data_IF_172505731182
#
_entry.id   IF_172505731182
#
_cell.length_a   1.000
_cell.length_b   1.000
_cell.length_c   1.000
_cell.angle_alpha   90.00
_cell.angle_beta   90.00
_cell.angle_gamma   90.00
#
_symmetry.space_group_name_H-M   'P 1'
#
loop_
_entity.id
_entity.type
_entity.pdbx_description
1 polymer ?
#
# COMPACT_ATOMS: atom_id res chain seq x y z
N UNK A 1 3.33 -40.03 2.76
CA UNK A 1 3.60 -39.28 1.58
C UNK A 1 2.82 -38.05 2.04
N UNK A 2 3.45 -36.78 2.72
CA UNK A 2 3.12 -35.84 3.53
C UNK A 2 2.06 -34.92 1.88
N UNK A 3 0.62 -34.56 2.27
CA UNK A 3 0.40 -33.93 1.08
C UNK A 3 0.55 -32.42 1.45
N UNK A 4 1.77 -32.48 0.76
CA UNK A 4 2.46 -30.62 0.39
C UNK A 4 1.20 -29.94 -0.03
N UNK A 5 0.43 -29.12 0.58
CA UNK A 5 -0.70 -28.61 -0.34
C UNK A 5 -0.03 -27.36 -0.90
N UNK A 6 -0.51 -27.57 -2.45
CA UNK A 6 -0.19 -27.04 -3.37
C UNK A 6 -0.58 -24.55 -2.79
N UNK A 7 0.96 -24.15 -3.04
CA UNK A 7 0.26 -22.04 -2.46
C UNK A 7 -0.54 -22.22 -3.33
N UNK A 8 -1.54 -21.77 -2.69
CA UNK A 8 -2.44 -20.92 -3.91
C UNK A 8 -2.38 -19.18 -3.82
N UNK A 9 -2.44 -18.88 -4.27
CA UNK A 9 -2.21 -17.22 -4.49
C UNK A 9 -3.48 -16.25 -3.34
N UNK A 10 -2.63 -15.58 -2.87
CA UNK A 10 -3.06 -15.09 -1.29
C UNK A 10 -4.57 -13.94 -1.58
N UNK A 11 -5.32 -13.93 -0.64
CA UNK A 11 -6.25 -13.09 -0.81
C UNK A 11 -5.42 -11.44 -0.56
N UNK A 12 -6.01 -10.40 -1.97
CA UNK A 12 -4.99 -9.07 -1.15
C UNK A 12 -5.88 -8.28 -0.48
N UNK A 13 -7.22 -8.66 -0.16
CA UNK A 13 -7.71 -7.73 1.61
C UNK A 13 -7.14 -8.66 2.46
N UNK A 14 -7.06 -9.68 2.73
CA UNK A 14 -5.89 -10.37 4.05
C UNK A 14 -4.42 -10.05 3.88
N UNK A 15 -3.54 -9.92 2.97
CA UNK A 15 -2.48 -9.59 3.01
C UNK A 15 -2.71 -8.45 3.20
N UNK A 16 -3.27 -7.55 2.61
CA UNK A 16 -3.53 -5.69 3.13
C UNK A 16 -3.73 -5.77 4.81
N UNK A 17 -4.97 -6.88 5.28
CA UNK A 17 -4.52 -6.71 6.58
C UNK A 17 -3.44 -6.75 7.43
N UNK A 18 -2.99 -7.96 6.72
CA UNK A 18 -1.91 -8.20 7.40
C UNK A 18 -0.57 -7.61 7.49
N UNK A 19 -0.38 -6.73 6.08
CA UNK A 19 0.58 -5.62 6.14
C UNK A 19 0.19 -4.82 7.38
N UNK A 20 -0.57 -4.16 7.53
CA UNK A 20 -0.96 -3.57 9.13
C UNK A 20 -0.42 -4.17 10.13
N UNK A 21 -1.23 -5.12 10.38
CA UNK A 21 -1.43 -5.69 11.85
C UNK A 21 -0.01 -7.07 11.89
N UNK A 22 0.38 -6.97 11.20
CA UNK A 22 1.40 -8.23 11.37
C UNK A 22 2.68 -8.64 10.20
N UNK A 23 3.49 -8.19 10.26
CA UNK A 23 5.07 -8.32 9.37
C UNK A 23 4.95 -9.82 8.88
N UNK A 24 5.29 -10.29 9.85
CA UNK A 24 5.59 -12.12 10.04
C UNK A 24 4.56 -12.56 8.97
N UNK A 25 3.31 -12.47 9.28
CA UNK A 25 1.97 -13.07 8.67
C UNK A 25 1.47 -12.43 7.18
N UNK A 26 2.24 -11.55 7.23
CA UNK A 26 2.50 -10.88 5.72
C UNK A 26 3.50 -11.65 4.81
N UNK A 27 4.42 -11.10 5.22
CA UNK A 27 6.02 -11.95 4.75
C UNK A 27 5.65 -13.96 4.30
N UNK A 28 5.09 -14.30 5.13
CA UNK A 28 4.25 -16.02 5.22
C UNK A 28 3.29 -15.69 3.62
N UNK A 29 2.18 -14.96 3.77
CA UNK A 29 1.80 -15.24 2.96
C UNK A 29 2.12 -14.57 1.46
N UNK A 30 2.90 -13.82 1.05
CA UNK A 30 3.88 -13.12 0.28
C UNK A 30 4.60 -14.17 -0.22
N UNK A 31 5.34 -15.17 0.50
CA UNK A 31 6.12 -16.04 0.03
C UNK A 31 5.30 -17.20 -0.85
N UNK A 32 4.76 -17.65 -0.05
CA UNK A 32 3.32 -18.62 -0.51
C UNK A 32 2.70 -18.07 -1.87
N UNK A 33 2.22 -16.48 -1.98
CA UNK A 33 1.69 -16.25 -3.52
C UNK A 33 3.10 -16.47 -4.32
N UNK A 34 4.34 -16.07 -4.08
CA UNK A 34 5.67 -15.96 -4.98
C UNK A 34 5.41 -17.50 -5.52
N UNK A 35 5.36 -18.34 -4.69
CA UNK A 35 5.40 -19.91 -5.05
C UNK A 35 4.33 -20.25 -5.89
N UNK A 36 2.93 -20.21 -5.71
CA UNK A 36 2.19 -20.46 -6.00
C UNK A 36 1.87 -19.99 -7.50
N UNK A 37 2.73 -18.34 -7.89
CA UNK A 37 2.82 -18.13 -9.08
C UNK A 37 4.26 -18.42 -10.07
N UNK A 38 5.36 -18.84 -9.12
CA UNK A 38 5.92 -19.28 -10.22
C UNK A 38 5.90 -21.12 -10.45
N UNK A 39 5.20 -21.51 -10.02
CA UNK A 39 4.52 -22.94 -10.02
C UNK A 39 3.15 -22.34 -11.14
N UNK A 40 3.22 -21.60 -11.80
CA UNK A 40 2.01 -21.51 -13.00
C UNK A 40 3.40 -21.64 -14.46
N UNK A 41 4.04 -21.41 -13.69
CA UNK A 41 4.78 -21.49 -15.01
C UNK A 41 5.54 -22.71 -15.03
N UNK A 42 5.70 -23.76 -16.43
CA UNK A 42 6.38 -24.50 -16.65
C UNK A 42 7.29 -25.00 -16.27
N UNK A 43 8.40 -23.74 -16.43
CA UNK A 43 9.57 -24.39 -16.28
C UNK A 43 9.99 -24.41 -14.28
N UNK A 44 9.58 -23.68 -13.65
CA UNK A 44 9.37 -24.38 -12.23
C UNK A 44 8.68 -25.54 -11.72
N UNK A 45 7.58 -26.02 -12.56
CA UNK A 45 6.60 -27.15 -12.38
C UNK A 45 8.09 -28.29 -12.76
N UNK A 46 9.05 -28.14 -13.73
CA UNK A 46 9.89 -28.90 -14.03
C UNK A 46 10.95 -28.92 -13.03
N UNK A 47 11.43 -27.65 -12.71
CA UNK A 47 12.38 -27.50 -11.22
C UNK A 47 12.13 -28.47 -10.14
N UNK A 48 10.53 -28.22 -10.01
CA UNK A 48 9.94 -28.95 -8.44
C UNK A 48 10.21 -31.00 -8.75
N UNK A 49 9.53 -31.19 -9.70
CA UNK A 49 9.43 -32.75 -10.26
C UNK A 49 11.10 -33.19 -10.12
N UNK A 50 11.95 -32.33 -10.43
CA UNK A 50 13.54 -32.73 -10.12
C UNK A 50 14.24 -32.27 -8.87
N UNK A 51 13.43 -32.32 -7.63
CA UNK A 51 13.96 -31.61 -6.43
C UNK A 51 14.43 -30.59 -6.46
N UNK A 52 14.16 -29.71 -7.25
CA UNK A 52 15.70 -28.61 -7.20
C UNK A 52 14.43 -27.18 -6.72
N UNK A 53 13.27 -27.45 -6.28
CA UNK A 53 12.67 -26.38 -6.12
C UNK A 53 12.04 -26.51 -4.50
N UNK A 54 12.64 -25.46 -3.82
CA UNK A 54 11.84 -26.20 -2.32
C UNK A 54 10.52 -25.65 -1.96
N UNK A 55 9.94 -26.11 -1.76
CA UNK A 55 8.15 -25.74 -1.26
C UNK A 55 7.95 -25.51 0.66
N UNK A 56 9.25 -25.08 0.95
CA UNK A 56 9.07 -24.54 2.01
C UNK A 56 9.34 -22.71 2.04
N UNK A 57 8.18 -22.39 2.96
CA UNK A 57 7.80 -20.30 2.17
C UNK A 57 9.05 -19.94 3.24
N UNK A 58 9.66 -20.35 4.07
CA UNK A 58 11.30 -19.75 4.91
C UNK A 58 11.99 -19.48 4.12
N UNK A 59 12.50 -20.49 2.84
CA UNK A 59 13.48 -20.19 1.91
C UNK A 59 13.42 -19.19 1.07
N UNK A 60 11.96 -18.46 0.91
CA UNK A 60 11.79 -17.25 -0.05
C UNK A 60 11.32 -16.19 1.08
N UNK A 61 11.19 -15.73 1.91
CA UNK A 61 11.24 -14.75 2.95
C UNK A 61 12.21 -13.67 2.39
N UNK A 62 13.49 -14.05 2.18
CA UNK A 62 14.22 -13.19 2.90
C UNK A 62 14.50 -12.08 1.62
N UNK A 63 13.81 -12.00 0.49
CA UNK A 63 14.07 -11.11 -0.49
C UNK A 63 12.41 -9.98 -0.20
N UNK A 64 11.23 -10.90 0.07
CA UNK A 64 9.64 -10.36 0.62
C UNK A 64 9.95 -9.12 1.85
N UNK A 65 10.60 -9.75 2.70
CA UNK A 65 11.12 -8.93 3.93
C UNK A 65 11.69 -6.88 4.02
N UNK A 66 13.00 -7.01 2.84
CA UNK A 66 13.49 -6.00 2.44
C UNK A 66 12.27 -5.18 1.89
N UNK A 67 11.18 -5.35 0.61
CA UNK A 67 10.64 -5.21 -0.25
C UNK A 67 8.98 -4.67 0.54
N UNK A 68 8.65 -5.15 1.69
CA UNK A 68 7.76 -4.67 3.11
C UNK A 68 8.13 -3.44 3.39
N UNK A 69 9.55 -3.26 3.61
CA UNK A 69 10.14 -2.29 4.85
C UNK A 69 10.17 -0.87 3.75
N UNK A 70 10.54 -1.75 2.12
CA UNK A 70 10.60 -0.57 1.50
C UNK A 70 9.07 0.58 0.92
N UNK A 71 8.04 -0.48 1.10
CA UNK A 71 6.69 -0.08 0.83
C UNK A 71 6.43 0.28 2.17
N UNK A 72 7.01 0.17 3.17
CA UNK A 72 6.38 1.05 4.35
C UNK A 72 7.03 2.26 4.41
N UNK A 73 8.21 1.70 4.53
CA UNK A 73 9.21 3.51 4.02
C UNK A 73 8.76 4.58 3.59
N UNK A 74 8.13 3.81 2.12
CA UNK A 74 7.79 5.12 1.28
C UNK A 74 6.34 5.28 1.33
N UNK A 75 5.24 4.56 2.16
CA UNK A 75 4.00 5.25 2.46
C UNK A 75 4.51 6.44 3.94
N UNK A 76 5.84 6.04 4.54
CA UNK A 76 5.91 7.00 5.69
C UNK A 76 6.28 8.27 5.05
N UNK A 77 7.30 8.07 3.99
CA UNK A 77 7.81 9.32 3.70
C UNK A 77 6.68 10.03 2.95
N UNK A 78 6.39 9.81 2.25
CA UNK A 78 4.94 10.63 1.33
C UNK A 78 4.31 11.17 2.30
N UNK A 79 3.67 10.76 3.33
CA UNK A 79 2.96 10.60 4.68
C UNK A 79 3.75 12.44 5.30
N UNK A 80 4.86 12.09 5.26
CA UNK A 80 5.85 12.63 6.04
C UNK A 80 5.82 14.42 5.14
N UNK A 81 5.97 14.07 3.85
CA UNK A 81 6.16 15.11 3.09
C UNK A 81 4.54 15.75 2.90
N UNK A 82 3.27 15.31 2.77
CA UNK A 82 1.95 15.47 2.73
C UNK A 82 1.83 16.52 3.92
N UNK A 83 2.24 16.11 5.43
CA UNK A 83 2.33 16.74 6.53
C UNK A 83 3.16 17.83 6.60
N UNK A 84 4.27 18.03 5.74
CA UNK A 84 5.38 19.27 5.74
C UNK A 84 4.44 20.26 4.70
N UNK A 85 3.77 19.59 3.65
CA UNK A 85 2.99 20.71 2.67
C UNK A 85 1.52 21.37 3.47
N UNK A 86 1.13 20.39 4.31
CA UNK A 86 -0.18 20.60 5.40
C UNK A 86 0.29 22.36 6.33
N UNK A 87 1.60 21.89 7.08
CA UNK A 87 1.79 22.91 7.83
C UNK A 87 2.59 23.85 7.12
N UNK A 88 2.99 24.12 6.37
CA UNK A 88 3.25 24.84 5.07
C UNK A 88 2.02 25.81 4.81
N UNK A 89 1.10 25.46 4.36
CA UNK A 89 -0.57 26.03 4.17
C UNK A 89 -1.10 26.78 5.04
N UNK A 90 -0.59 26.04 6.08
CA UNK A 90 -1.58 26.92 7.72
C UNK A 90 -0.84 27.57 8.18
N UNK A 91 0.60 27.77 7.65
CA UNK A 91 1.75 28.65 8.69
C UNK A 91 1.40 29.88 7.43
N UNK A 92 1.30 29.46 5.88
CA UNK A 92 0.67 30.50 5.23
C UNK A 92 -0.98 31.11 5.37
N UNK A 93 -2.01 30.38 5.66
CA UNK A 93 -2.95 31.08 6.26
C UNK A 93 -3.05 31.72 7.42
N UNK A 94 -2.27 31.19 8.49
CA UNK A 94 -2.02 32.30 9.34
C UNK A 94 -1.50 33.34 8.96
N UNK A 95 -0.01 33.73 8.77
CA UNK A 95 0.60 35.00 8.09
C UNK A 95 -0.57 35.66 7.29
N UNK A 96 -1.54 35.20 6.16
CA UNK A 96 -1.91 35.79 5.38
C UNK A 96 -3.58 36.62 6.55
N UNK A 97 -3.36 36.21 7.58
CA UNK A 97 -4.41 36.88 8.40
C UNK A 97 -5.90 36.03 8.18
N UNK A 98 -6.17 35.36 7.07
CA UNK A 98 -7.20 34.56 7.02
C UNK A 98 -8.02 33.44 7.72
N UNK A 99 -6.67 33.03 8.37
CA UNK A 99 -6.82 32.08 9.48
C UNK A 99 -7.42 32.36 11.01
N UNK A 100 -8.56 33.07 10.83
CA UNK A 100 -9.55 33.88 12.37
C UNK A 100 -9.43 32.23 12.87
N UNK A 101 -9.22 31.83 14.09
CA UNK A 101 -9.65 30.85 14.93
C UNK A 101 -10.84 31.03 15.52
N UNK A 102 -11.96 32.64 15.26
CA UNK A 102 -12.63 32.21 15.77
C UNK A 102 -14.11 31.95 14.46
N UNK A 103 -13.78 31.86 13.58
CA UNK A 103 -14.76 31.01 12.01
C UNK A 103 -14.95 29.72 12.63
N UNK A 104 -16.01 29.52 13.08
CA UNK A 104 -16.78 28.02 12.99
C UNK A 104 -15.89 27.58 11.38
N UNK A 105 -15.09 27.02 11.92
CA UNK A 105 -14.31 25.94 10.99
C UNK A 105 -15.90 25.11 10.09
N UNK A 106 -16.41 25.56 8.97
CA UNK A 106 -17.34 24.96 8.28
C UNK A 106 -17.15 23.74 8.40
N UNK A 107 -17.55 22.56 8.90
CA UNK A 107 -17.08 21.03 8.92
C UNK A 107 -17.58 20.41 7.19
N UNK A 108 -17.87 21.21 6.48
CA UNK A 108 -18.16 20.98 4.81
C UNK A 108 -16.19 21.48 3.89
N UNK A 109 -15.60 22.33 4.57
CA UNK A 109 -14.36 22.93 4.52
C UNK A 109 -13.90 21.99 4.77
N UNK A 110 -13.70 22.02 6.09
CA UNK A 110 -12.62 20.66 6.65
C UNK A 110 -12.81 19.12 6.15
N UNK A 111 -13.88 18.89 5.88
CA UNK A 111 -14.73 17.66 5.26
C UNK A 111 -13.59 17.65 3.55
N UNK A 112 -13.93 18.89 2.90
CA UNK A 112 -12.93 18.85 1.71
C UNK A 112 -11.54 18.95 1.54
N UNK A 113 -11.46 19.56 2.44
CA UNK A 113 -9.50 19.87 2.88
C UNK A 113 -9.11 18.37 3.02
N UNK A 114 -9.49 17.57 3.87
CA UNK A 114 -9.18 15.95 4.18
C UNK A 114 -9.19 15.40 2.89
N UNK A 115 -10.20 15.57 2.37
CA UNK A 115 -10.07 14.48 1.01
C UNK A 115 -9.47 14.81 -0.43
N UNK A 116 -8.75 16.40 -0.36
CA UNK A 116 -8.01 17.21 -0.90
C UNK A 116 -6.30 16.42 -0.47
N UNK A 117 -6.03 16.59 0.88
CA UNK A 117 -4.97 15.79 1.51
C UNK A 117 -4.93 14.48 1.02
N UNK A 118 -6.16 13.78 1.37
CA UNK A 118 -6.13 11.90 0.96
C UNK A 118 -5.85 12.27 -0.50
N UNK A 119 -6.50 12.73 -1.75
CA UNK A 119 -5.98 12.62 -3.00
C UNK A 119 -4.26 12.98 -3.10
N UNK A 120 -4.10 14.28 -2.57
CA UNK A 120 -2.71 14.78 -3.26
C UNK A 120 -1.35 13.82 -2.63
N UNK A 121 -1.87 12.95 -1.25
CA UNK A 121 -0.76 11.89 -0.82
C UNK A 121 -0.87 10.44 -1.74
N UNK A 122 -2.38 9.96 -2.09
CA UNK A 122 -2.45 8.53 -2.81
C UNK A 122 -1.91 8.93 -4.48
N UNK A 123 -1.95 10.26 -4.72
CA UNK A 123 -1.20 10.73 -6.14
C UNK A 123 0.31 10.34 -6.18
N UNK A 124 0.69 10.84 -4.77
CA UNK A 124 2.29 11.07 -4.64
C UNK A 124 3.12 10.00 -3.66
N UNK A 125 2.23 9.07 -3.47
CA UNK A 125 2.52 7.70 -2.94
C UNK A 125 3.13 7.06 -4.02
N UNK A 126 2.00 6.85 -5.66
CA UNK A 126 1.85 6.23 -6.56
C UNK A 126 2.57 7.04 -7.29
N UNK A 127 3.40 8.05 -7.52
CA UNK A 127 4.25 8.57 -8.35
C UNK A 127 5.69 8.09 -7.87
N UNK A 128 5.87 8.76 -5.98
CA UNK A 128 7.06 7.82 -5.49
C UNK A 128 7.56 6.05 -5.31
N UNK A 129 6.52 5.26 -5.54
CA UNK A 129 6.79 4.22 -5.52
C UNK A 129 6.41 3.41 -6.52
N UNK A 130 5.68 4.07 -8.03
CA UNK A 130 5.84 3.39 -9.16
C UNK A 130 7.23 3.01 -10.08
N UNK A 131 8.44 3.46 -9.67
CA UNK A 131 9.76 3.50 -9.93
C UNK A 131 10.59 2.55 -9.50
N UNK A 132 9.81 1.77 -8.43
CA UNK A 132 10.62 0.27 -8.05
C UNK A 132 10.07 -0.62 -8.35
N UNK A 133 9.55 -1.35 -9.12
CA UNK A 133 9.48 -2.82 -9.68
C UNK A 133 8.14 -2.73 -10.86
N UNK A 134 8.79 -3.39 -11.85
CA UNK A 134 8.60 -3.04 -13.51
C UNK A 134 7.52 -4.61 -13.73
N UNK A 135 7.11 -5.23 -12.69
CA UNK A 135 6.25 -6.52 -12.81
C UNK A 135 4.84 -6.68 -12.12
N UNK A 136 4.48 -6.06 -11.40
CA UNK A 136 3.12 -6.36 -10.89
C UNK A 136 2.72 -8.28 -10.60
N UNK A 137 3.57 -9.00 -10.26
CA UNK A 137 3.45 -10.29 -9.74
C UNK A 137 3.37 -10.36 -7.90
N UNK A 138 4.08 -9.51 -7.28
CA UNK A 138 4.25 -9.41 -6.40
C UNK A 138 3.18 -9.03 -5.00
N UNK A 139 3.21 -9.44 -3.85
CA UNK A 139 1.70 -9.25 -3.12
C UNK A 139 1.99 -8.08 -2.34
N UNK A 140 3.00 -7.46 -2.49
CA UNK A 140 3.71 -6.28 -2.10
C UNK A 140 3.12 -4.84 -2.90
N UNK A 141 3.09 -5.20 -3.72
CA UNK A 141 2.62 -4.10 -5.49
C UNK A 141 1.08 -4.04 -5.23
N UNK A 142 0.64 -5.45 -5.18
CA UNK A 142 -1.15 -5.95 -5.03
C UNK A 142 -1.27 -5.07 -4.35
N UNK A 143 -0.75 -5.02 -2.88
CA UNK A 143 -1.60 -4.39 -1.67
C UNK A 143 -1.07 -3.02 -2.02
N UNK A 144 -0.21 -2.43 -2.13
CA UNK A 144 0.32 -1.08 -2.16
C UNK A 144 -0.70 -0.21 -3.07
N UNK A 145 -0.98 -0.83 -4.43
CA UNK A 145 -1.99 -0.71 -5.39
C UNK A 145 -3.75 -0.33 -4.43
N UNK A 146 -3.99 -1.54 -3.97
CA UNK A 146 -5.28 -1.48 -3.34
C UNK A 146 -4.94 -0.56 -2.09
N UNK A 147 -4.07 -0.54 -1.42
CA UNK A 147 -3.89 0.87 -0.36
C UNK A 147 -4.41 2.79 -1.36
N UNK A 148 -3.39 1.99 -2.42
CA UNK A 148 -3.75 3.69 -3.35
C UNK A 148 -5.47 3.78 -3.53
N UNK A 149 -5.70 2.59 -3.81
CA UNK A 149 -7.48 2.68 -4.11
C UNK A 149 -7.94 3.04 -3.85
N UNK A 150 -7.75 2.11 -2.44
CA UNK A 150 -8.78 2.93 -1.50
C UNK A 150 -8.53 4.00 -0.91
N UNK A 151 -7.27 4.74 -0.58
CA UNK A 151 -7.15 6.00 -0.43
C UNK A 151 -7.73 7.07 -1.51
N UNK A 152 -7.31 6.83 -2.84
CA UNK A 152 -8.09 7.77 -3.85
C UNK A 152 -9.18 8.06 -3.41
N UNK A 153 -10.13 6.27 -3.68
CA UNK A 153 -11.68 6.49 -3.65
C UNK A 153 -12.14 7.59 -2.47
N UNK A 154 -11.73 7.50 -1.32
CA UNK A 154 -12.13 7.70 0.01
C UNK A 154 -11.33 9.53 -0.30
N UNK A 155 -10.87 9.74 -0.74
CA UNK A 155 -10.06 11.11 -0.85
C UNK A 155 -10.94 12.29 -1.69
N UNK A 156 -11.30 10.93 -2.90
CA UNK A 156 -12.16 11.72 -4.17
C UNK A 156 -13.88 12.07 -2.91
N UNK A 157 -14.05 10.88 -2.88
CA UNK A 157 -15.73 11.08 -1.67
C UNK A 157 -15.90 12.08 -1.15
N UNK A 158 -14.46 11.89 -0.28
CA UNK A 158 -14.92 12.86 0.70
C UNK A 158 -14.36 14.34 -0.07
N UNK A 159 -13.67 14.63 -0.95
CA UNK A 159 -13.59 15.78 -1.75
C UNK A 159 -15.14 16.61 -2.84
N UNK A 160 -15.54 15.50 -2.83
CA UNK A 160 -16.88 15.58 -3.64
C UNK A 160 -17.92 16.16 -2.66
N UNK A 161 -18.07 15.66 -1.42
CA UNK A 161 -19.15 15.88 -0.22
C UNK A 161 -19.80 17.35 -0.34
N UNK A 162 -18.23 18.17 -0.43
CA UNK A 162 -18.48 19.41 -0.60
C UNK A 162 -19.54 20.01 -1.03
N UNK A 163 -19.77 19.65 -2.20
CA UNK A 163 -20.86 19.56 -3.22
C UNK A 163 -21.96 19.34 -3.21
N UNK A 164 -22.12 18.67 -1.74
CA UNK A 164 -23.61 17.88 -1.64
C UNK A 164 -24.31 17.94 -0.43
N UNK A 165 -23.17 18.45 0.68
CA UNK A 165 -23.92 19.78 1.62
C UNK A 165 -23.66 20.88 1.44
#
# INVERSE_FOLDING_TARGET
>A
MNTVQLPKKANIYKAMFYFFFSKEKFITLGAINGMAFDLEKDEYKKKLEEGRYSLNPDDHKHHLEECCDDLRKSLFVSVSIMLGVLFMVIAIGFYSGDLRITSSLDCKNAVSATGMFFLSWATLFQLGWRNASWKGCRLDELVGLAIFRHVFIIGSFLSLLYFAL
#
